data_IF_340875782337
#
_entry.id   IF_340875782337
#
_cell.length_a   1.000
_cell.length_b   1.000
_cell.length_c   1.000
_cell.angle_alpha   90.00
_cell.angle_beta   90.00
_cell.angle_gamma   90.00
#
_symmetry.space_group_name_H-M   'P 1'
#
loop_
_entity.id
_entity.type
_entity.pdbx_description
1 polymer ?
#
# COMPACT_ATOMS: atom_id res chain seq x y z
N UNK A 1 -12.61 18.05 24.91
CA UNK A 1 -13.71 17.18 24.74
C UNK A 1 -14.24 15.57 25.47
N UNK A 2 -15.11 15.49 25.68
CA UNK A 2 -15.69 14.36 26.36
C UNK A 2 -16.84 13.61 25.64
N UNK A 3 -16.77 12.25 25.30
CA UNK A 3 -17.86 11.52 25.28
C UNK A 3 -18.28 10.70 25.95
N UNK A 4 -19.71 9.87 25.65
CA UNK A 4 -19.65 8.45 26.40
C UNK A 4 -19.74 7.57 25.12
N UNK A 5 -19.25 6.47 26.20
CA UNK A 5 -19.39 4.75 24.75
C UNK A 5 -20.70 4.49 24.69
N UNK A 6 -21.48 4.59 23.74
CA UNK A 6 -22.87 3.85 23.48
C UNK A 6 -22.69 2.70 22.65
N UNK A 7 -24.11 2.01 22.54
CA UNK A 7 -24.16 1.06 22.07
C UNK A 7 -24.74 0.91 20.34
N UNK A 8 -24.78 0.57 19.46
CA UNK A 8 -24.51 0.59 18.31
C UNK A 8 -24.42 -0.86 17.81
N UNK A 9 -25.52 -1.07 17.45
CA UNK A 9 -25.80 -3.46 17.10
C UNK A 9 -24.78 -4.30 18.17
N UNK A 10 -24.16 -5.18 17.82
CA UNK A 10 -23.96 -5.50 18.89
C UNK A 10 -22.69 -4.69 19.50
N UNK A 11 -22.02 -3.58 18.87
CA UNK A 11 -20.79 -3.45 19.58
C UNK A 11 -20.91 -1.79 20.20
N UNK A 12 -19.83 -1.75 20.90
CA UNK A 12 -19.86 -0.28 21.29
C UNK A 12 -19.16 0.83 19.83
N UNK A 13 -19.21 2.20 20.59
CA UNK A 13 -19.28 3.43 19.78
C UNK A 13 -19.24 4.84 20.45
N UNK A 14 -18.14 5.72 20.21
CA UNK A 14 -18.36 7.00 20.40
C UNK A 14 -18.66 7.54 19.28
N UNK A 15 -19.60 8.97 19.69
CA UNK A 15 -19.78 10.20 18.62
C UNK A 15 -18.81 10.75 18.52
N UNK A 16 -17.76 10.92 17.41
CA UNK A 16 -17.04 12.03 17.20
C UNK A 16 -17.86 13.02 16.89
N UNK A 17 -17.17 14.52 17.61
CA UNK A 17 -17.76 15.66 17.42
C UNK A 17 -17.17 15.94 15.90
N UNK A 18 -17.86 17.15 14.91
CA UNK A 18 -17.70 17.11 13.25
C UNK A 18 -16.45 17.36 13.37
N UNK A 19 -16.26 18.63 14.46
CA UNK A 19 -14.41 19.33 14.12
C UNK A 19 -13.75 18.30 14.85
N UNK A 20 -13.60 17.43 15.90
CA UNK A 20 -12.36 16.25 15.54
C UNK A 20 -12.28 15.57 14.10
N UNK A 21 -13.24 15.18 13.17
CA UNK A 21 -13.63 14.54 12.34
C UNK A 21 -12.49 15.68 11.27
N UNK A 22 -13.35 16.67 11.21
CA UNK A 22 -12.07 17.89 10.06
C UNK A 22 -10.77 17.58 10.55
N UNK A 23 -10.34 18.02 11.73
CA UNK A 23 -9.34 17.86 12.41
C UNK A 23 -7.70 16.99 12.51
N UNK A 24 -9.12 15.88 12.21
CA UNK A 24 -8.23 14.43 12.01
C UNK A 24 -8.23 14.15 10.77
N UNK A 25 -9.03 15.25 9.72
CA UNK A 25 -9.14 14.70 8.50
C UNK A 25 -9.82 13.27 8.36
N UNK A 26 -10.74 13.19 8.60
CA UNK A 26 -11.10 11.97 8.34
C UNK A 26 -12.77 11.97 7.75
N UNK A 27 -12.91 11.49 6.90
CA UNK A 27 -14.48 11.30 6.11
C UNK A 27 -15.41 9.86 6.58
N UNK A 28 -16.80 9.88 6.38
CA UNK A 28 -17.44 9.21 6.80
C UNK A 28 -17.25 8.29 6.07
N UNK A 29 -18.04 7.22 6.51
CA UNK A 29 -17.72 5.82 5.77
C UNK A 29 -16.11 5.29 5.43
N UNK A 30 -14.95 5.92 5.73
CA UNK A 30 -13.87 5.96 5.44
C UNK A 30 -13.69 4.79 6.60
N UNK A 31 -13.01 3.72 6.02
CA UNK A 31 -11.62 2.24 6.72
C UNK A 31 -10.43 3.13 7.40
N UNK A 32 -10.29 2.59 8.87
CA UNK A 32 -9.67 3.05 9.94
C UNK A 32 -9.00 1.63 9.93
N UNK A 33 -7.48 2.26 10.44
CA UNK A 33 -6.98 1.38 11.70
C UNK A 33 -6.97 1.60 12.99
N UNK A 34 -8.05 0.63 13.87
CA UNK A 34 -7.88 1.19 15.01
C UNK A 34 -7.47 0.29 15.95
N UNK A 35 -5.96 0.77 17.26
CA UNK A 35 -5.33 0.09 17.52
C UNK A 35 -5.65 0.31 19.20
N UNK A 36 -5.29 -0.97 20.16
CA UNK A 36 -6.07 -0.82 21.69
C UNK A 36 -4.23 -1.18 22.31
N UNK A 37 -4.05 -0.46 23.40
CA UNK A 37 -2.94 -0.27 24.07
C UNK A 37 -3.29 0.33 25.29
N UNK A 38 -2.92 -0.46 26.66
CA UNK A 38 -2.82 0.21 27.57
C UNK A 38 -4.10 1.07 27.79
N UNK A 39 -4.96 0.91 28.30
CA UNK A 39 -6.33 1.82 28.13
C UNK A 39 -6.73 3.01 27.41
N UNK A 40 -5.85 2.89 26.23
CA UNK A 40 -6.04 3.86 24.98
C UNK A 40 -6.37 3.39 23.47
N UNK A 41 -7.55 3.68 23.03
CA UNK A 41 -7.31 3.20 21.75
C UNK A 41 -7.73 4.55 20.61
N UNK A 42 -6.78 3.92 19.86
CA UNK A 42 -6.50 5.24 18.82
C UNK A 42 -6.65 4.90 17.70
N UNK A 43 -7.48 5.92 16.88
CA UNK A 43 -7.82 5.53 15.57
C UNK A 43 -6.77 6.27 14.48
N UNK A 44 -6.66 5.68 13.72
CA UNK A 44 -5.53 6.15 12.60
C UNK A 44 -6.23 6.10 11.31
N UNK A 45 -5.58 6.76 10.00
CA UNK A 45 -6.21 6.61 8.68
C UNK A 45 -5.55 4.93 8.61
N UNK A 46 -6.30 4.40 7.62
CA UNK A 46 -5.72 3.07 7.21
C UNK A 46 -4.97 3.95 5.68
N UNK A 47 -3.40 3.35 5.94
CA UNK A 47 -2.66 3.49 4.98
C UNK A 47 -2.62 2.57 3.75
N UNK A 48 -3.40 3.90 2.73
CA UNK A 48 -3.25 2.78 1.39
C UNK A 48 -2.01 2.41 1.22
N UNK A 49 -2.32 1.53 0.02
CA UNK A 49 -1.10 1.23 -1.11
C UNK A 49 -0.14 2.74 -1.81
N UNK A 50 1.06 2.50 -1.24
CA UNK A 50 2.12 4.07 -1.08
C UNK A 50 1.93 4.26 -2.48
N UNK A 51 1.66 5.61 -2.79
CA UNK A 51 2.14 6.02 -4.49
C UNK A 51 3.15 5.98 -4.96
N UNK A 52 3.75 5.55 -6.23
CA UNK A 52 4.97 5.37 -6.75
C UNK A 52 5.60 7.21 -6.29
N UNK A 53 5.24 8.35 -6.15
CA UNK A 53 6.45 8.79 -5.02
C UNK A 53 6.40 8.72 -3.93
N UNK A 54 5.79 8.24 -2.76
CA UNK A 54 5.88 7.89 -1.65
C UNK A 54 6.88 6.50 -1.38
N UNK A 55 6.68 5.94 -2.49
CA UNK A 55 7.92 4.56 -2.77
C UNK A 55 9.28 4.75 -2.81
N UNK A 56 9.35 6.18 -3.65
CA UNK A 56 10.81 6.74 -3.98
C UNK A 56 11.10 7.57 -2.67
N UNK A 57 10.27 8.60 -2.20
CA UNK A 57 10.75 9.19 -0.90
C UNK A 57 10.66 8.53 0.16
N UNK A 58 10.34 7.36 0.51
CA UNK A 58 11.33 6.29 1.32
C UNK A 58 12.04 5.97 1.10
N UNK A 59 12.17 5.32 -0.04
CA UNK A 59 13.60 4.95 -0.85
C UNK A 59 15.05 5.52 -0.85
N UNK A 60 14.90 7.03 -1.36
CA UNK A 60 15.62 7.94 -0.70
C UNK A 60 16.15 8.12 0.52
N UNK A 61 15.67 7.94 1.98
CA UNK A 61 16.08 7.57 2.63
C UNK A 61 16.70 6.88 3.20
N UNK A 62 16.68 5.56 2.70
CA UNK A 62 17.87 4.59 2.57
C UNK A 62 19.36 4.63 2.39
N UNK A 63 18.90 5.39 0.99
CA UNK A 63 20.43 5.73 0.79
C UNK A 63 19.99 6.00 -1.17
N UNK A 64 20.99 6.31 -1.35
CA UNK A 64 21.01 6.40 -2.97
C UNK A 64 20.07 5.64 -4.08
N UNK A 65 19.68 6.60 -4.70
CA UNK A 65 18.39 5.47 -5.94
C UNK A 65 19.58 5.12 -6.94
N UNK A 66 20.51 4.50 -6.78
CA UNK A 66 20.89 3.57 -7.80
C UNK A 66 20.49 2.88 -7.68
N UNK A 67 20.28 2.47 -9.43
CA UNK A 67 20.21 0.70 -9.77
C UNK A 67 21.50 -0.25 -9.47
N UNK A 68 21.29 -1.83 -8.92
CA UNK A 68 22.57 -2.02 -8.66
C UNK A 68 22.70 -2.30 -9.82
N UNK A 69 24.44 -2.82 -9.68
CA UNK A 69 24.84 -3.37 -10.75
C UNK A 69 24.15 -4.75 -11.35
N UNK A 70 23.83 -4.36 -12.78
CA UNK A 70 23.61 -5.82 -13.76
C UNK A 70 23.89 -7.02 -13.39
N UNK A 71 23.18 -7.67 -13.05
CA UNK A 71 23.22 -9.33 -12.49
C UNK A 71 23.74 -9.87 -14.19
N UNK A 72 24.86 -10.74 -13.99
CA UNK A 72 24.87 -11.70 -14.62
C UNK A 72 23.72 -12.72 -14.84
N UNK A 73 23.24 -13.12 -15.32
CA UNK A 73 22.36 -14.70 -14.37
C UNK A 73 22.68 -15.52 -15.31
N UNK A 74 23.92 -15.51 -16.28
CA UNK A 74 24.48 -16.58 -16.93
C UNK A 74 23.36 -16.51 -18.37
N UNK A 75 23.49 -17.96 -19.06
CA UNK A 75 23.29 -18.17 -20.46
C UNK A 75 22.13 -18.83 -20.24
N UNK A 76 20.86 -18.89 -20.79
CA UNK A 76 19.93 -19.60 -20.86
C UNK A 76 20.08 -20.97 -20.65
N UNK A 77 19.45 -21.79 -19.94
CA UNK A 77 19.49 -22.98 -19.39
C UNK A 77 18.34 -24.00 -19.75
N UNK A 78 18.09 -24.68 -20.38
CA UNK A 78 16.57 -25.65 -20.76
C UNK A 78 15.57 -25.34 -21.28
N UNK A 79 14.46 -25.95 -20.68
CA UNK A 79 13.38 -25.08 -21.57
C UNK A 79 12.93 -23.83 -22.00
N UNK A 80 13.39 -22.95 -21.45
CA UNK A 80 13.50 -21.28 -21.82
C UNK A 80 14.25 -21.30 -22.86
N UNK A 81 15.58 -22.18 -23.17
CA UNK A 81 16.24 -21.85 -24.80
C UNK A 81 14.70 -21.90 -26.00
N UNK A 82 15.14 -20.95 -26.04
CA UNK A 82 14.52 -20.08 -27.40
C UNK A 82 14.92 -20.54 -29.04
N UNK A 83 14.17 -21.94 -29.95
CA UNK A 83 15.69 -22.51 -31.03
C UNK A 83 15.39 -20.86 -31.63
N UNK A 84 16.87 -20.97 -32.45
CA UNK A 84 17.15 -20.52 -33.40
C UNK A 84 16.76 -20.08 -34.60
N UNK A 85 15.48 -20.26 -34.88
CA UNK A 85 14.69 -20.47 -36.08
C UNK A 85 14.21 -19.30 -35.73
N UNK A 86 14.75 -18.94 -37.46
CA UNK A 86 13.51 -17.76 -37.77
C UNK A 86 12.55 -16.96 -37.90
N UNK A 87 11.88 -16.06 -36.98
CA UNK A 87 10.68 -15.58 -36.64
C UNK A 87 10.18 -15.20 -37.79
N UNK A 88 10.67 -15.40 -39.05
CA UNK A 88 9.98 -14.91 -40.10
C UNK A 88 8.52 -15.66 -40.42
N UNK A 89 8.33 -16.61 -39.90
CA UNK A 89 6.67 -17.14 -40.07
C UNK A 89 6.06 -16.79 -38.80
N UNK A 90 6.62 -15.94 -37.40
CA UNK A 90 5.23 -15.62 -36.32
C UNK A 90 4.84 -14.38 -37.05
N UNK A 91 5.37 -13.69 -37.97
CA UNK A 91 4.13 -12.17 -38.46
C UNK A 91 3.13 -12.83 -38.93
N UNK A 92 2.22 -12.22 -38.32
CA UNK A 92 0.50 -12.44 -38.65
C UNK A 92 0.39 -12.08 -40.12
N UNK A 93 0.18 -13.43 -40.61
CA UNK A 93 -0.44 -13.13 -42.26
C UNK A 93 -1.62 -12.63 -42.13
N UNK A 94 -1.80 -11.28 -43.09
CA UNK A 94 -3.20 -10.72 -42.98
C UNK A 94 -4.15 -11.41 -43.89
#
# INVERSE_FOLDING_TARGET
>A
MTARIGKWGNSAAVRLPAAAMETAGFSPDQELDILAREGVVELRKMRGIPTIEEFFAEARKKGPLEPPAAVDWGPDRGAEMLPDEDWSDVAPRD
#
